data_IF_480039312180
#
_entry.id   IF_480039312180
#
_cell.length_a   1.000
_cell.length_b   1.000
_cell.length_c   1.000
_cell.angle_alpha   90.00
_cell.angle_beta   90.00
_cell.angle_gamma   90.00
#
_symmetry.space_group_name_H-M   'P 1'
#
loop_
_entity.id
_entity.type
_entity.pdbx_description
1 polymer ?
#
# COMPACT_ATOMS: atom_id res chain seq x y z
N UNK A 1 17.27 -8.04 31.50
CA UNK A 1 17.40 -6.65 30.18
C UNK A 1 16.63 -7.14 28.89
N UNK A 2 16.67 -6.67 28.29
CA UNK A 2 16.03 -6.15 27.09
C UNK A 2 17.17 -5.68 26.14
N UNK A 3 17.41 -6.15 24.05
CA UNK A 3 17.95 -5.43 23.54
C UNK A 3 16.47 -4.33 23.42
N UNK A 4 16.78 -3.42 21.99
CA UNK A 4 15.52 -2.34 21.83
C UNK A 4 14.74 -3.07 20.67
N UNK A 5 14.22 -4.35 20.48
CA UNK A 5 13.76 -5.18 19.62
C UNK A 5 12.81 -5.97 20.96
N UNK A 6 13.18 -6.20 22.14
CA UNK A 6 12.70 -6.29 23.00
C UNK A 6 13.40 -8.02 23.66
N UNK A 7 14.05 -8.58 22.89
CA UNK A 7 15.06 -9.40 22.98
C UNK A 7 15.55 -9.83 24.47
N UNK A 8 15.55 -11.03 25.23
CA UNK A 8 16.43 -11.01 26.12
C UNK A 8 17.94 -10.66 26.39
N UNK A 9 18.53 -9.71 26.35
CA UNK A 9 20.44 -9.85 26.53
C UNK A 9 20.72 -10.22 27.46
N UNK A 10 20.43 -10.22 28.87
CA UNK A 10 20.77 -10.39 30.02
C UNK A 10 20.20 -10.59 31.24
N UNK A 11 19.99 -11.65 31.94
CA UNK A 11 19.58 -11.77 33.34
C UNK A 11 20.38 -11.40 34.67
N UNK A 12 20.10 -11.22 35.69
CA UNK A 12 20.28 -10.83 37.07
C UNK A 12 19.75 -11.35 38.05
N UNK A 13 20.96 -12.13 39.50
CA UNK A 13 20.21 -12.51 40.00
C UNK A 13 19.41 -11.71 41.11
N UNK A 14 19.09 -11.82 42.53
CA UNK A 14 18.76 -10.85 43.49
C UNK A 14 19.89 -10.58 43.99
N UNK A 15 21.41 -10.42 44.29
CA UNK A 15 22.71 -9.68 44.14
C UNK A 15 22.71 -8.43 43.14
N UNK A 16 22.67 -8.99 42.27
CA UNK A 16 22.98 -8.04 41.10
C UNK A 16 24.30 -8.55 40.08
N UNK A 17 24.51 -10.15 40.39
CA UNK A 17 25.39 -10.85 39.75
C UNK A 17 24.49 -11.09 38.00
N UNK A 18 25.12 -11.23 36.97
CA UNK A 18 25.03 -11.43 35.76
C UNK A 18 24.94 -13.29 36.22
N UNK A 19 23.99 -14.27 35.77
CA UNK A 19 23.33 -15.42 35.72
C UNK A 19 23.34 -15.86 34.33
N UNK A 20 23.28 -14.66 33.10
CA UNK A 20 22.58 -15.25 31.74
C UNK A 20 23.10 -14.01 31.24
N UNK A 21 23.93 -14.03 29.81
CA UNK A 21 23.55 -13.22 28.78
C UNK A 21 24.17 -13.43 27.29
N UNK A 22 23.56 -13.17 26.27
CA UNK A 22 23.37 -13.47 25.09
C UNK A 22 23.80 -12.56 23.89
N UNK A 23 24.27 -12.79 22.48
CA UNK A 23 23.78 -11.80 21.38
C UNK A 23 22.90 -12.94 20.71
N UNK A 24 22.88 -11.97 19.64
CA UNK A 24 21.70 -12.97 18.59
C UNK A 24 22.23 -12.43 17.21
N UNK A 25 22.29 -13.35 16.30
CA UNK A 25 22.72 -13.14 15.05
C UNK A 25 21.31 -12.82 14.22
N UNK A 26 20.99 -11.93 13.25
CA UNK A 26 20.59 -11.85 12.02
C UNK A 26 18.65 -12.92 12.21
N UNK A 27 19.02 -14.14 12.49
CA UNK A 27 17.44 -14.61 12.63
C UNK A 27 17.43 -15.11 13.61
N UNK A 28 18.23 -14.45 15.09
CA UNK A 28 18.02 -14.73 15.98
C UNK A 28 18.41 -16.23 16.91
N UNK A 29 19.29 -16.60 16.50
CA UNK A 29 20.22 -17.82 17.07
C UNK A 29 20.96 -16.74 17.78
N UNK A 30 20.80 -17.44 19.59
CA UNK A 30 22.40 -17.19 20.26
C UNK A 30 23.85 -17.63 19.67
N UNK A 31 24.40 -16.21 20.21
CA UNK A 31 25.77 -15.83 20.07
C UNK A 31 26.38 -15.70 21.40
N UNK A 32 27.82 -15.66 22.03
CA UNK A 32 28.36 -15.50 22.59
C UNK A 32 27.70 -16.23 24.25
N UNK A 33 27.02 -16.86 24.11
CA UNK A 33 26.23 -17.19 25.43
C UNK A 33 26.42 -17.59 26.74
N UNK A 34 26.27 -17.13 28.17
CA UNK A 34 27.16 -17.50 29.06
C UNK A 34 25.96 -17.72 29.91
N UNK A 35 26.22 -18.87 30.69
CA UNK A 35 25.14 -18.94 31.50
C UNK A 35 24.53 -20.25 30.95
N UNK A 36 23.51 -21.09 31.65
CA UNK A 36 22.48 -21.98 30.71
C UNK A 36 21.71 -21.66 30.07
N UNK A 37 21.48 -22.48 28.55
CA UNK A 37 20.71 -22.07 27.29
C UNK A 37 19.16 -21.93 27.80
N UNK A 38 18.66 -22.75 28.70
CA UNK A 38 17.41 -23.03 28.57
C UNK A 38 16.70 -22.17 30.22
N UNK A 39 17.61 -21.65 30.60
CA UNK A 39 17.57 -20.48 31.58
C UNK A 39 16.45 -19.14 31.47
N UNK A 40 16.92 -18.91 30.18
CA UNK A 40 15.72 -18.43 29.40
C UNK A 40 15.58 -18.93 28.12
N UNK A 41 14.18 -19.37 28.09
CA UNK A 41 13.70 -19.67 26.55
C UNK A 41 13.17 -19.18 25.68
N UNK A 42 12.89 -18.08 25.86
CA UNK A 42 12.42 -17.05 24.56
C UNK A 42 13.41 -16.30 24.13
N UNK A 43 12.70 -16.05 23.11
CA UNK A 43 13.45 -15.61 21.55
C UNK A 43 13.29 -14.57 20.96
N UNK A 44 12.95 -14.65 19.56
CA UNK A 44 12.50 -13.19 19.22
C UNK A 44 11.16 -12.75 19.78
N UNK A 45 10.05 -11.43 19.55
CA UNK A 45 9.35 -11.50 20.22
C UNK A 45 8.13 -12.64 20.14
N UNK A 46 7.82 -13.10 20.74
CA UNK A 46 6.55 -14.56 20.46
C UNK A 46 7.22 -16.06 20.32
N UNK A 47 8.74 -15.68 20.39
CA UNK A 47 9.39 -17.00 20.12
C UNK A 47 9.29 -17.77 21.46
N UNK A 48 8.96 -18.94 21.32
CA UNK A 48 9.54 -19.81 22.66
C UNK A 48 10.59 -21.04 22.12
N UNK A 49 11.59 -21.25 22.56
CA UNK A 49 12.62 -22.47 22.19
C UNK A 49 12.09 -23.24 22.93
N UNK A 50 11.75 -24.99 22.29
CA UNK A 50 11.24 -25.97 22.78
C UNK A 50 12.88 -26.57 23.30
N UNK A 51 13.00 -27.07 24.60
CA UNK A 51 13.99 -27.63 25.04
C UNK A 51 14.00 -29.00 24.16
N UNK A 52 13.04 -29.64 24.01
CA UNK A 52 13.21 -30.92 23.17
C UNK A 52 13.64 -31.23 21.88
N UNK A 53 13.27 -30.09 21.35
CA UNK A 53 13.35 -29.55 20.12
C UNK A 53 14.72 -29.20 19.41
N UNK A 54 15.83 -29.85 19.73
CA UNK A 54 17.41 -29.10 19.42
C UNK A 54 17.33 -27.65 18.42
N UNK A 55 16.98 -26.53 19.03
CA UNK A 55 17.37 -25.56 18.34
C UNK A 55 16.17 -24.51 17.62
N UNK A 56 14.69 -25.40 17.76
CA UNK A 56 13.54 -25.24 17.12
C UNK A 56 12.85 -24.17 18.07
N UNK A 57 12.49 -22.95 17.44
CA UNK A 57 11.69 -21.76 17.89
C UNK A 57 10.25 -22.04 17.66
N UNK A 58 9.37 -22.14 18.66
CA UNK A 58 7.58 -22.29 18.34
C UNK A 58 7.34 -20.79 18.53
N UNK A 59 6.44 -20.79 17.50
CA UNK A 59 5.55 -19.84 17.06
C UNK A 59 4.24 -19.80 16.40
N UNK A 60 3.40 -20.55 17.83
CA UNK A 60 2.45 -20.38 17.78
C UNK A 60 1.54 -21.61 16.86
N UNK A 61 2.05 -21.50 15.38
CA UNK A 61 1.52 -22.13 14.17
C UNK A 61 2.50 -23.08 13.72
N UNK A 62 4.16 -22.69 13.67
CA UNK A 62 4.67 -23.03 13.45
C UNK A 62 6.03 -23.00 14.42
N UNK A 63 6.70 -24.31 13.78
CA UNK A 63 8.46 -23.94 14.24
C UNK A 63 9.30 -23.35 13.20
N UNK A 64 9.81 -22.90 13.97
CA UNK A 64 10.68 -21.77 12.87
C UNK A 64 12.66 -22.48 13.56
N UNK A 65 13.51 -22.70 12.58
CA UNK A 65 14.55 -22.57 12.54
C UNK A 65 15.53 -22.34 12.40
N UNK A 66 16.00 -21.43 13.18
CA UNK A 66 17.08 -20.33 13.34
C UNK A 66 18.11 -20.36 12.59
N UNK A 67 18.69 -21.76 12.12
CA UNK A 67 20.00 -21.91 11.47
C UNK A 67 19.63 -21.36 9.80
N UNK A 68 18.30 -22.08 9.07
CA UNK A 68 18.22 -21.20 7.92
C UNK A 68 17.35 -19.98 8.07
N UNK A 69 16.75 -19.54 8.81
CA UNK A 69 15.46 -18.47 9.03
C UNK A 69 14.45 -18.70 8.44
N UNK A 70 14.25 -20.30 8.39
CA UNK A 70 12.74 -20.29 7.92
C UNK A 70 11.88 -21.20 8.63
N UNK A 71 10.52 -21.04 8.47
CA UNK A 71 9.56 -22.31 8.86
C UNK A 71 9.75 -23.68 7.97
N UNK A 72 9.77 -24.39 9.16
CA UNK A 72 9.64 -25.88 9.02
C UNK A 72 8.27 -25.98 7.96
N UNK A 73 7.51 -25.86 8.46
CA UNK A 73 5.90 -26.06 7.68
C UNK A 73 5.88 -24.96 7.12
N UNK A 74 4.81 -25.20 5.39
CA UNK A 74 4.29 -24.06 5.01
C UNK A 74 3.23 -23.02 5.71
N UNK A 75 3.16 -21.60 5.31
CA UNK A 75 2.15 -20.83 6.03
C UNK A 75 0.68 -21.46 6.14
N UNK A 76 -0.20 -21.61 7.11
CA UNK A 76 -1.64 -21.68 6.85
C UNK A 76 -2.54 -21.52 6.15
N UNK A 77 -2.06 -20.03 5.72
CA UNK A 77 -2.69 -18.58 4.52
C UNK A 77 -2.32 -19.30 3.48
N UNK A 78 -1.14 -20.18 3.17
CA UNK A 78 -0.66 -20.18 1.60
C UNK A 78 -0.14 -18.92 1.06
N UNK A 79 -0.22 -18.66 -0.05
CA UNK A 79 -0.30 -18.07 -0.87
C UNK A 79 -0.86 -16.33 -0.64
N UNK A 80 -1.83 -16.57 0.44
CA UNK A 80 -2.17 -15.31 1.84
C UNK A 80 -1.18 -14.87 2.05
N UNK A 81 -0.57 -15.21 2.64
CA UNK A 81 0.55 -15.36 3.66
C UNK A 81 1.68 -14.50 3.29
N UNK A 82 1.74 -15.06 1.40
CA UNK A 82 3.24 -14.64 1.20
C UNK A 82 3.68 -15.30 -0.18
N UNK A 83 4.63 -14.98 -0.91
CA UNK A 83 4.88 -15.86 -1.98
C UNK A 83 5.81 -16.59 -1.49
N UNK A 84 6.56 -16.70 -0.44
CA UNK A 84 7.44 -17.89 -0.05
C UNK A 84 6.59 -18.13 0.99
N UNK A 85 5.89 -19.48 1.39
CA UNK A 85 5.26 -19.77 2.01
C UNK A 85 6.03 -20.77 3.35
N UNK A 86 7.24 -20.50 3.20
CA UNK A 86 8.22 -20.61 4.30
C UNK A 86 8.71 -19.64 4.77
N UNK A 87 8.60 -18.33 4.50
CA UNK A 87 9.24 -17.24 5.06
C UNK A 87 9.06 -16.98 6.35
N UNK A 88 10.14 -16.50 7.28
CA UNK A 88 9.69 -16.01 8.80
C UNK A 88 9.98 -14.48 8.20
N UNK A 89 8.51 -13.70 8.24
CA UNK A 89 8.04 -12.35 8.52
C UNK A 89 8.16 -12.47 6.97
N UNK A 90 7.75 -10.43 6.35
CA UNK A 90 8.15 -9.86 5.31
C UNK A 90 9.79 -9.72 4.92
N UNK A 91 10.51 -10.41 4.07
CA UNK A 91 11.84 -9.73 3.86
C UNK A 91 11.80 -8.54 3.30
N UNK A 92 12.58 -7.65 4.16
CA UNK A 92 13.52 -5.77 3.68
C UNK A 92 13.93 -5.90 2.59
N UNK A 93 14.64 -6.81 2.69
CA UNK A 93 15.55 -6.32 1.53
C UNK A 93 15.38 -7.19 0.17
N UNK A 94 13.77 -7.70 0.28
CA UNK A 94 13.25 -7.97 -1.23
C UNK A 94 13.40 -6.73 -1.99
N UNK A 95 13.20 -5.34 -1.53
CA UNK A 95 12.75 -4.17 -2.65
C UNK A 95 14.13 -3.49 -2.15
N UNK A 96 14.48 -3.33 -3.42
CA UNK A 96 15.88 -2.07 -3.75
C UNK A 96 15.23 -1.02 -4.62
N UNK A 97 15.77 -0.13 -3.42
CA UNK A 97 16.21 1.64 -4.05
C UNK A 97 16.99 2.07 -5.10
N UNK A 98 17.53 1.80 -5.92
CA UNK A 98 18.55 1.83 -6.52
C UNK A 98 18.80 3.26 -6.62
N UNK A 99 17.86 4.19 -6.80
CA UNK A 99 17.72 5.99 -7.22
C UNK A 99 17.57 6.38 -5.91
N UNK A 100 17.21 5.67 -4.33
CA UNK A 100 16.83 6.76 -3.34
C UNK A 100 15.34 7.68 -3.70
N UNK A 101 14.97 6.82 -4.46
CA UNK A 101 13.45 7.94 -4.68
C UNK A 101 11.77 7.00 -4.68
N UNK A 102 12.38 5.86 -4.71
CA UNK A 102 11.01 4.71 -4.23
C UNK A 102 10.23 5.73 -2.87
N UNK A 103 9.70 6.28 -3.07
CA UNK A 103 8.63 7.02 -1.90
C UNK A 103 7.01 6.39 -1.96
N UNK A 104 6.67 5.43 -3.20
CA UNK A 104 5.91 4.75 -3.33
C UNK A 104 5.86 4.16 -4.22
N UNK A 105 5.22 3.62 -4.54
CA UNK A 105 4.33 2.33 -6.52
C UNK A 105 4.07 3.66 -6.97
N UNK A 106 4.40 4.14 -8.30
CA UNK A 106 3.89 4.84 -9.65
C UNK A 106 2.15 5.10 -9.08
N UNK A 107 1.72 6.16 -8.46
CA UNK A 107 0.93 6.78 -7.55
C UNK A 107 0.23 7.47 -8.93
N UNK A 108 1.27 8.45 -9.52
CA UNK A 108 1.15 9.45 -10.13
C UNK A 108 1.32 8.71 -11.54
N UNK A 109 0.43 8.59 -11.92
CA UNK A 109 -0.04 7.70 -13.90
C UNK A 109 -0.56 8.81 -14.21
N UNK A 110 0.32 9.18 -15.69
CA UNK A 110 0.03 9.86 -16.80
C UNK A 110 -0.04 9.45 -18.17
N UNK A 111 -1.06 9.05 -19.20
CA UNK A 111 -1.26 8.70 -20.36
C UNK A 111 -0.66 9.75 -21.66
N UNK A 112 -0.09 10.72 -20.55
CA UNK A 112 0.08 11.80 -21.76
C UNK A 112 1.26 11.32 -22.92
N UNK A 113 0.81 11.44 -24.28
CA UNK A 113 1.80 10.85 -25.42
C UNK A 113 1.98 9.13 -25.60
N UNK A 114 1.08 9.03 -24.69
CA UNK A 114 0.53 7.25 -24.88
C UNK A 114 0.19 6.94 -26.20
N UNK A 115 0.00 5.85 -26.42
CA UNK A 115 -0.59 5.12 -28.05
C UNK A 115 -2.02 4.77 -27.52
N UNK A 116 -1.93 4.41 -26.26
CA UNK A 116 -3.46 4.40 -25.40
C UNK A 116 -4.71 5.21 -25.74
N UNK A 117 -3.97 6.58 -25.06
CA UNK A 117 -4.91 7.64 -25.44
C UNK A 117 -6.08 7.33 -26.68
N UNK A 118 -7.24 7.54 -26.37
CA UNK A 118 -8.58 7.82 -27.52
C UNK A 118 -7.80 8.76 -28.67
N UNK A 119 -7.58 8.11 -29.83
CA UNK A 119 -7.58 8.76 -31.08
C UNK A 119 -8.74 9.76 -31.25
N UNK A 120 -8.64 10.86 -31.08
CA UNK A 120 -9.36 12.48 -31.47
C UNK A 120 -9.10 12.39 -33.01
N UNK A 121 -9.99 13.33 -33.42
CA UNK A 121 -10.32 13.75 -34.39
C UNK A 121 -11.00 15.17 -34.66
N UNK A 122 -11.21 16.26 -35.43
CA UNK A 122 -11.36 17.41 -35.56
C UNK A 122 -10.86 18.26 -34.18
N UNK A 123 -11.61 19.09 -34.16
CA UNK A 123 -12.00 19.50 -32.53
C UNK A 123 -12.02 18.47 -31.36
N UNK A 124 -12.05 17.61 -31.19
CA UNK A 124 -12.13 16.25 -30.22
C UNK A 124 -10.59 16.57 -29.24
N UNK A 125 -10.75 16.68 -28.19
CA UNK A 125 -10.00 16.67 -27.28
C UNK A 125 -10.03 14.92 -26.68
N UNK A 126 -8.54 14.19 -25.76
CA UNK A 126 -8.42 13.23 -25.30
C UNK A 126 -7.53 13.49 -23.91
N UNK A 127 -7.62 14.82 -23.71
CA UNK A 127 -6.39 15.33 -22.61
C UNK A 127 -7.20 16.76 -22.38
N UNK A 128 -8.42 17.01 -21.04
CA UNK A 128 -9.12 17.91 -20.70
C UNK A 128 -8.72 18.35 -19.36
N UNK A 129 -8.93 19.73 -19.00
CA UNK A 129 -8.88 20.13 -17.86
C UNK A 129 -10.45 20.21 -17.46
N UNK A 130 -10.53 19.73 -16.09
CA UNK A 130 -12.23 19.98 -15.64
C UNK A 130 -11.89 20.75 -14.13
N UNK A 131 -12.88 20.81 -13.43
CA UNK A 131 -12.79 21.12 -12.18
C UNK A 131 -14.14 19.76 -11.20
N UNK A 132 -13.12 19.53 -10.29
CA UNK A 132 -13.77 18.36 -9.83
C UNK A 132 -15.25 18.62 -8.94
N UNK A 133 -15.68 17.71 -9.02
CA UNK A 133 -17.31 17.18 -8.45
C UNK A 133 -17.67 16.69 -7.09
N UNK A 134 -16.15 15.75 -6.77
CA UNK A 134 -16.71 14.82 -5.71
C UNK A 134 -17.40 13.96 -5.69
N UNK A 135 -17.34 13.69 -7.21
CA UNK A 135 -18.73 12.41 -7.89
C UNK A 135 -18.10 12.09 -9.63
N UNK A 136 -17.06 11.33 -9.58
CA UNK A 136 -16.35 10.43 -10.76
C UNK A 136 -17.48 9.82 -12.03
N UNK A 137 -18.79 9.92 -12.16
CA UNK A 137 -19.45 10.32 -13.10
C UNK A 137 -20.06 11.36 -13.68
N UNK A 138 -20.15 12.60 -12.72
CA UNK A 138 -20.55 13.54 -13.10
C UNK A 138 -18.89 14.10 -13.66
N UNK A 139 -17.87 14.04 -13.29
CA UNK A 139 -16.07 14.50 -13.65
C UNK A 139 -16.14 14.42 -15.28
N UNK A 140 -16.78 12.25 -15.25
CA UNK A 140 -16.27 12.01 -16.35
C UNK A 140 -17.25 12.78 -17.42
N UNK A 141 -18.97 13.34 -17.09
CA UNK A 141 -19.75 13.84 -17.68
C UNK A 141 -18.87 15.16 -18.25
N UNK A 142 -18.03 16.52 -17.17
CA UNK A 142 -17.36 17.34 -17.48
C UNK A 142 -16.41 17.10 -18.61
N UNK A 143 -15.43 15.64 -18.31
CA UNK A 143 -14.48 15.66 -19.33
C UNK A 143 -15.22 15.31 -20.68
N UNK A 144 -16.16 14.40 -20.88
CA UNK A 144 -17.07 14.47 -22.03
C UNK A 144 -17.19 15.63 -23.27
N UNK A 145 -17.77 16.74 -21.78
CA UNK A 145 -18.12 17.86 -22.56
C UNK A 145 -16.86 18.54 -23.04
N UNK A 146 -16.40 18.99 -22.16
CA UNK A 146 -15.13 19.46 -22.20
C UNK A 146 -14.14 19.15 -23.84
N UNK A 147 -14.11 17.75 -23.69
CA UNK A 147 -13.46 17.04 -25.05
C UNK A 147 -13.89 17.21 -26.20
N UNK A 148 -15.53 17.77 -26.25
CA UNK A 148 -16.39 17.47 -27.71
C UNK A 148 -16.63 16.09 -28.16
N UNK A 149 -16.46 15.20 -26.99
CA UNK A 149 -17.24 13.68 -27.63
C UNK A 149 -18.10 13.48 -26.77
N UNK A 150 -19.00 12.47 -27.26
CA UNK A 150 -20.34 12.09 -27.14
C UNK A 150 -20.75 10.58 -25.76
N UNK A 151 -20.36 11.34 -25.05
CA UNK A 151 -20.72 9.98 -23.75
C UNK A 151 -21.36 8.68 -23.96
N UNK A 152 -22.68 8.59 -25.01
CA UNK A 152 -23.12 7.76 -25.32
C UNK A 152 -22.13 6.84 -26.65
N UNK A 153 -22.00 7.58 -27.52
CA UNK A 153 -20.86 7.60 -28.67
C UNK A 153 -19.68 6.39 -28.07
N UNK A 154 -19.71 6.85 -26.88
CA UNK A 154 -18.19 5.63 -26.33
C UNK A 154 -18.49 4.51 -25.50
N UNK A 155 -19.79 4.51 -25.13
CA UNK A 155 -20.42 3.33 -23.87
C UNK A 155 -19.93 2.12 -25.04
N UNK A 156 -19.43 1.17 -24.37
CA UNK A 156 -18.66 -0.16 -24.75
C UNK A 156 -17.49 0.43 -25.57
N UNK A 157 -17.02 1.47 -25.69
CA UNK A 157 -15.51 1.47 -26.99
C UNK A 157 -14.30 0.70 -25.87
N UNK A 158 -14.65 0.50 -24.79
CA UNK A 158 -13.46 -0.09 -23.88
C UNK A 158 -12.51 1.25 -23.77
N UNK A 159 -12.96 2.21 -23.49
CA UNK A 159 -12.39 3.74 -23.34
C UNK A 159 -12.80 4.22 -21.65
N UNK A 160 -11.31 4.46 -20.63
CA UNK A 160 -12.10 5.17 -19.31
C UNK A 160 -11.46 6.64 -19.20
N UNK A 161 -12.41 7.60 -18.46
CA UNK A 161 -11.04 8.93 -17.77
C UNK A 161 -10.25 8.57 -17.19
N UNK A 162 -9.36 8.77 -17.26
CA UNK A 162 -8.18 8.78 -16.05
C UNK A 162 -8.10 10.21 -15.20
N UNK A 163 -8.33 10.08 -13.90
CA UNK A 163 -7.98 11.13 -13.46
C UNK A 163 -6.24 11.38 -12.94
N UNK A 164 -5.80 12.81 -13.31
CA UNK A 164 -4.60 12.57 -13.11
C UNK A 164 -4.11 13.22 -11.99
N UNK A 165 -3.17 12.92 -11.37
CA UNK A 165 -2.40 13.38 -10.01
C UNK A 165 -2.05 14.57 -9.96
N UNK A 166 -3.44 15.61 -10.04
CA UNK A 166 -3.01 17.07 -10.55
C UNK A 166 -3.53 17.59 -9.46
N UNK A 167 -4.45 17.27 -9.03
CA UNK A 167 -5.78 18.13 -8.34
C UNK A 167 -5.29 19.67 -7.43
N UNK A 168 -5.58 20.69 -7.92
CA UNK A 168 -5.51 21.86 -7.17
C UNK A 168 -6.39 22.37 -6.44
N UNK A 169 -6.47 22.38 -5.10
CA UNK A 169 -7.31 22.14 -3.93
C UNK A 169 -7.91 24.11 -3.99
N UNK A 170 -7.32 24.82 -4.48
CA UNK A 170 -7.73 26.35 -4.66
C UNK A 170 -8.41 26.58 -5.82
N UNK A 171 -8.21 26.15 -6.85
CA UNK A 171 -9.19 25.71 -8.18
C UNK A 171 -10.34 24.72 -8.49
N UNK A 172 -10.21 24.43 -7.86
CA UNK A 172 -10.55 22.74 -8.10
C UNK A 172 -10.44 21.88 -8.87
N UNK A 173 -9.52 22.48 -9.79
CA UNK A 173 -8.84 21.41 -11.37
C UNK A 173 -8.36 20.17 -11.09
N UNK A 174 -8.34 19.54 -12.52
CA UNK A 174 -7.37 18.47 -11.99
C UNK A 174 -7.93 18.43 -14.09
N UNK A 175 -6.62 17.65 -14.70
CA UNK A 175 -6.34 17.00 -15.67
C UNK A 175 -6.90 15.67 -15.73
N UNK A 176 -7.81 15.55 -16.79
CA UNK A 176 -8.30 14.16 -17.28
C UNK A 176 -7.97 13.60 -18.42
N UNK A 177 -7.71 12.25 -18.82
CA UNK A 177 -6.87 11.23 -19.81
C UNK A 177 -7.94 10.28 -20.04
N UNK A 178 -8.44 10.59 -21.59
CA UNK A 178 -9.12 9.42 -22.27
C UNK A 178 -8.57 8.34 -22.68
N UNK A 179 -8.37 6.93 -22.19
CA UNK A 179 -7.30 6.20 -22.27
C UNK A 179 -7.87 4.79 -22.52
N UNK A 180 -7.39 4.05 -22.89
CA UNK A 180 -8.33 2.48 -23.03
C UNK A 180 -8.31 1.92 -21.56
N UNK A 181 -9.59 1.05 -21.18
CA UNK A 181 -9.64 0.88 -20.36
C UNK A 181 -8.69 -0.46 -19.82
N UNK A 182 -8.06 -1.28 -20.44
CA UNK A 182 -7.23 -2.36 -20.25
C UNK A 182 -5.42 -0.99 -19.99
N UNK A 183 -5.27 -0.50 -20.64
CA UNK A 183 -4.03 0.33 -19.73
C UNK A 183 -4.38 0.70 -18.75
N UNK A 184 -5.45 1.47 -18.44
CA UNK A 184 -5.85 1.81 -17.13
C UNK A 184 -5.49 1.00 -15.93
N UNK A 185 -6.26 -0.06 -16.30
CA UNK A 185 -6.67 -1.15 -15.31
C UNK A 185 -5.13 -1.77 -15.25
N UNK A 186 -4.37 -2.14 -16.04
CA UNK A 186 -2.95 -2.58 -15.81
C UNK A 186 -2.00 -1.82 -14.93
N UNK A 187 -2.24 -0.40 -14.79
CA UNK A 187 -1.60 0.29 -13.47
C UNK A 187 -2.22 0.16 -12.13
N UNK A 188 -3.26 -0.88 -12.11
CA UNK A 188 -3.73 -0.68 -10.75
C UNK A 188 -2.86 -1.66 -9.40
N UNK A 189 -2.88 -0.92 -8.44
CA UNK A 189 -3.67 0.08 -7.96
C UNK A 189 -2.40 1.18 -7.94
N UNK A 190 -3.20 2.21 -8.25
CA UNK A 190 -2.81 3.99 -8.34
C UNK A 190 -3.94 4.89 -7.86
N UNK A 191 -2.82 6.05 -7.76
CA UNK A 191 -4.04 7.12 -7.35
C UNK A 191 -4.04 8.22 -8.57
N UNK A 192 -5.10 8.95 -7.81
CA UNK A 192 -5.04 10.31 -9.03
C UNK A 192 -5.69 11.50 -8.15
N UNK A 193 -6.65 11.90 -8.77
CA UNK A 193 -6.97 13.67 -8.32
C UNK A 193 -8.04 13.18 -7.08
N UNK A 194 -8.73 12.16 -7.60
CA UNK A 194 -9.91 11.84 -6.64
C UNK A 194 -9.26 11.49 -5.33
N UNK A 195 -8.46 10.67 -4.89
CA UNK A 195 -7.64 10.61 -4.09
C UNK A 195 -7.26 11.63 -3.37
N UNK A 196 -6.29 12.84 -4.20
CA UNK A 196 -5.82 14.09 -3.70
C UNK A 196 -7.60 15.14 -3.01
N UNK A 197 -8.25 14.80 -3.47
CA UNK A 197 -9.56 16.12 -3.33
C UNK A 197 -9.89 15.15 -1.37
N UNK A 198 -10.13 13.82 -1.84
CA UNK A 198 -10.67 13.04 -0.79
C UNK A 198 -9.64 13.27 0.39
N UNK A 199 -7.86 13.12 0.45
CA UNK A 199 -7.08 13.58 1.16
C UNK A 199 -7.24 15.14 1.83
N UNK A 200 -7.02 16.04 0.88
CA UNK A 200 -6.99 17.43 1.05
C UNK A 200 -8.74 17.73 2.09
N UNK A 201 -10.12 17.03 1.75
CA UNK A 201 -10.95 17.29 2.25
C UNK A 201 -11.05 16.37 3.58
N UNK A 202 -10.61 15.17 3.82
CA UNK A 202 -10.88 14.50 4.54
C UNK A 202 -12.37 13.74 4.39
N UNK A 203 -12.32 13.05 3.22
CA UNK A 203 -14.25 12.53 2.91
C UNK A 203 -13.30 11.99 2.01
N UNK A 204 -14.45 10.54 1.84
CA UNK A 204 -14.45 9.44 0.55
C UNK A 204 -14.87 10.31 -0.74
N UNK A 205 -14.12 10.33 -1.49
CA UNK A 205 -14.49 10.61 -2.97
C UNK A 205 -16.02 9.70 -3.60
N UNK A 206 -16.97 10.25 -4.06
CA UNK A 206 -18.10 9.32 -4.66
C UNK A 206 -19.21 9.72 -3.44
N UNK A 207 -19.45 10.13 -2.29
CA UNK A 207 -20.12 10.32 -1.11
C UNK A 207 -20.78 11.22 -1.27
N UNK A 208 -21.99 11.51 -0.68
CA UNK A 208 -22.38 13.04 -0.64
C UNK A 208 -21.86 13.87 0.39
N UNK A 209 -20.70 13.60 0.79
CA UNK A 209 -20.01 14.46 1.29
C UNK A 209 -19.11 15.19 0.83
N UNK A 210 -18.25 14.31 -0.12
CA UNK A 210 -17.55 14.96 -1.24
C UNK A 210 -17.95 15.66 -1.92
N UNK A 211 -19.56 15.22 -2.26
CA UNK A 211 -20.19 16.19 -3.04
C UNK A 211 -20.53 17.80 -2.71
N UNK A 212 -20.72 17.33 -1.35
CA UNK A 212 -20.98 18.72 -0.65
C UNK A 212 -19.72 19.41 -0.76
N UNK A 213 -18.93 18.92 -0.45
CA UNK A 213 -17.30 20.02 -0.57
C UNK A 213 -17.13 20.48 -1.60
N UNK A 214 -17.34 19.89 -2.41
CA UNK A 214 -17.39 20.45 -3.97
C UNK A 214 -18.02 21.60 -4.32
N UNK A 215 -19.77 21.31 -3.05
CA UNK A 215 -20.99 22.64 -3.82
C UNK A 215 -20.32 23.84 -2.78
N UNK A 216 -19.92 23.20 -0.86
CA UNK A 216 -19.32 24.60 -0.43
C UNK A 216 -18.30 25.32 -1.36
N UNK A 217 -17.39 24.67 -2.38
CA UNK A 217 -16.30 25.55 -2.82
C UNK A 217 -17.13 26.27 -4.38
N UNK A 218 -18.20 25.82 -4.33
CA UNK A 218 -18.92 26.51 -6.00
C UNK A 218 -18.44 25.85 -6.90
N UNK A 219 -17.79 24.55 -7.12
CA UNK A 219 -17.49 23.80 -8.16
C UNK A 219 -18.64 23.31 -8.41
N UNK A 220 -20.16 22.95 -7.98
CA UNK A 220 -21.14 22.64 -8.79
C UNK A 220 -22.24 22.79 -7.98
N UNK A 221 -23.39 22.24 -8.60
CA UNK A 221 -24.83 22.76 -7.70
C UNK A 221 -25.38 21.57 -6.73
N UNK A 222 -25.96 22.53 -5.77
CA UNK A 222 -26.20 21.60 -4.58
C UNK A 222 -26.51 19.97 -4.69
N UNK A 223 -26.01 19.06 -4.27
CA UNK A 223 -26.40 17.74 -4.27
C UNK A 223 -27.46 17.21 -3.68
N UNK A 224 -28.62 16.26 -4.25
CA UNK A 224 -29.55 15.75 -3.49
C UNK A 224 -29.03 14.76 -2.66
N UNK A 225 -29.27 14.77 -1.39
CA UNK A 225 -29.48 13.68 -0.37
C UNK A 225 -30.78 12.51 -0.40
N UNK A 226 -30.18 11.51 -1.12
CA UNK A 226 -30.53 9.91 -1.54
C UNK A 226 -30.92 9.69 -0.58
N UNK A 227 -32.13 9.39 0.50
CA UNK A 227 -32.51 8.61 1.50
C UNK A 227 -32.25 7.00 1.75
#
# INVERSE_FOLDING_TARGET
MSDYLGRPVQSYDQQGRLVWQTDYDIYGKLRNLQGEKTFIPFRQLGQYEDPELDGLYYNRFRYYDPSTGLYLSQDPLSIAGGMNVYAYVHDSNSWVDIYGLMANFPTNITFAGSSDLYPVTGNQKNIVEIVMTGDRDADFTRAYKEAGISKQAMKGQGYTWHHVHDFDPTTGKTTMELVKTSAHEATLPHKGSASQFAEHFGVEYDTYESKMKAYEQGWRKKPKKYK
#
